data_IF_430868415900
#
_entry.id   IF_430868415900
#
_cell.length_a   1.000
_cell.length_b   1.000
_cell.length_c   1.000
_cell.angle_alpha   90.00
_cell.angle_beta   90.00
_cell.angle_gamma   90.00
#
_symmetry.space_group_name_H-M   'P 1'
#
loop_
_entity.id
_entity.type
_entity.pdbx_description
1 polymer ?
#
# COMPACT_ATOMS: atom_id res chain seq x y z
N UNK A 1 -8.55 -5.94 -20.50
CA UNK A 1 -7.54 -4.88 -20.37
C UNK A 1 -8.64 -4.20 -19.05
N UNK A 2 -8.15 -3.90 -17.91
CA UNK A 2 -9.11 -3.06 -17.13
C UNK A 2 -9.10 -1.48 -17.02
N UNK A 3 -10.15 -0.57 -17.20
CA UNK A 3 -10.40 0.46 -17.46
C UNK A 3 -9.86 1.29 -16.36
N UNK A 4 -9.08 2.08 -16.42
CA UNK A 4 -8.47 3.14 -14.72
C UNK A 4 -10.14 4.44 -14.56
N UNK A 5 -10.63 3.98 -13.85
CA UNK A 5 -11.65 5.56 -13.74
C UNK A 5 -10.67 6.12 -12.48
N UNK A 6 -10.50 7.44 -13.10
CA UNK A 6 -9.68 8.34 -12.26
C UNK A 6 -11.08 9.31 -11.55
N UNK A 7 -10.86 10.07 -10.29
CA UNK A 7 -11.32 11.24 -9.51
C UNK A 7 -10.08 13.04 -9.23
N UNK A 8 -10.99 13.51 -9.52
CA UNK A 8 -9.98 15.09 -8.95
C UNK A 8 -9.33 14.81 -7.52
N UNK A 9 -8.38 15.20 -7.71
CA UNK A 9 -8.03 15.23 -6.36
C UNK A 9 -9.01 16.33 -4.93
N UNK A 10 -9.40 17.20 -5.51
CA UNK A 10 -10.22 18.46 -4.27
C UNK A 10 -11.70 17.29 -4.25
N UNK A 11 -12.08 16.30 -5.13
CA UNK A 11 -13.26 15.54 -5.05
C UNK A 11 -13.51 14.22 -4.03
N UNK A 12 -11.71 14.10 -3.53
CA UNK A 12 -11.82 13.04 -2.64
C UNK A 12 -10.60 13.49 -1.29
N UNK A 13 -11.23 14.35 -0.71
CA UNK A 13 -10.56 14.70 0.17
C UNK A 13 -10.40 13.70 1.47
N UNK A 14 -11.26 12.83 1.70
CA UNK A 14 -11.69 11.90 2.19
C UNK A 14 -12.15 10.33 1.84
N UNK A 15 -11.90 9.18 2.56
CA UNK A 15 -12.15 8.29 1.55
C UNK A 15 -12.31 7.00 3.32
N UNK A 16 -13.88 6.89 3.22
CA UNK A 16 -13.88 6.19 5.02
C UNK A 16 -13.32 4.89 4.76
N UNK A 17 -13.19 3.99 5.68
CA UNK A 17 -12.15 2.57 5.85
C UNK A 17 -13.00 1.96 4.80
N UNK A 18 -14.42 1.54 5.02
CA UNK A 18 -15.70 1.11 4.24
C UNK A 18 -14.92 0.82 2.68
N UNK A 19 -14.98 2.03 2.50
CA UNK A 19 -15.00 2.22 0.84
C UNK A 19 -13.56 2.05 0.09
N UNK A 20 -12.68 2.06 0.85
CA UNK A 20 -11.30 1.16 1.03
C UNK A 20 -11.23 -0.18 0.63
N UNK A 21 -10.78 -0.53 -1.17
CA UNK A 21 -11.05 -2.16 -1.72
C UNK A 21 -9.81 -2.41 -2.45
N UNK A 22 -9.51 -3.50 -2.68
CA UNK A 22 -8.88 -3.88 -3.94
C UNK A 22 -9.03 -3.40 -5.17
N UNK A 23 -7.94 -2.67 -5.87
CA UNK A 23 -7.87 -1.77 -7.40
C UNK A 23 -8.04 -0.46 -7.09
N UNK A 24 -8.19 0.03 -5.80
CA UNK A 24 -8.34 1.35 -5.55
C UNK A 24 -6.93 2.29 -5.96
N UNK A 25 -6.86 2.84 -6.45
CA UNK A 25 -4.89 3.87 -6.83
C UNK A 25 -5.43 4.92 -6.03
N UNK A 26 -3.96 5.15 -4.90
CA UNK A 26 -4.21 6.25 -4.40
C UNK A 26 -3.15 6.98 -4.56
N UNK A 27 -3.21 8.10 -3.92
CA UNK A 27 -2.23 9.23 -4.60
C UNK A 27 -1.65 9.95 -3.07
N UNK A 28 -0.46 10.18 -2.93
CA UNK A 28 0.22 10.95 -1.43
C UNK A 28 1.38 11.63 -1.98
N UNK A 29 1.03 12.72 -0.38
CA UNK A 29 2.89 13.92 -0.91
C UNK A 29 2.59 14.39 0.76
N UNK A 30 3.73 14.63 0.88
CA UNK A 30 4.43 15.68 2.29
C UNK A 30 4.22 16.87 1.97
N UNK A 31 4.33 17.88 0.96
CA UNK A 31 4.58 18.88 0.75
C UNK A 31 3.70 19.52 -0.10
N UNK A 32 2.86 18.83 -1.07
CA UNK A 32 1.87 19.04 -1.80
C UNK A 32 2.73 19.65 -3.44
N UNK A 33 4.27 18.99 -3.52
CA UNK A 33 5.05 19.57 -4.59
C UNK A 33 5.32 18.17 -5.46
N UNK A 34 5.58 16.99 -4.39
CA UNK A 34 5.65 15.98 -4.99
C UNK A 34 4.64 14.86 -4.82
N UNK A 35 4.26 14.61 -5.96
CA UNK A 35 2.68 13.33 -5.66
C UNK A 35 3.07 11.97 -6.11
N UNK A 36 2.75 11.18 -5.33
CA UNK A 36 3.38 9.60 -5.30
C UNK A 36 2.24 8.40 -5.87
N UNK A 37 2.64 7.70 -5.84
CA UNK A 37 1.17 6.83 -6.19
C UNK A 37 1.22 5.42 -5.98
N UNK A 38 0.37 4.47 -5.25
CA UNK A 38 0.33 3.15 -5.39
C UNK A 38 -1.08 2.57 -5.28
N UNK A 39 -1.39 1.12 -5.12
CA UNK A 39 -2.71 0.74 -5.42
C UNK A 39 -3.30 -0.58 -4.59
N UNK A 40 -4.26 -0.39 -4.17
CA UNK A 40 -4.47 -1.16 -2.82
C UNK A 40 -4.73 -2.17 -3.20
N UNK A 41 -3.95 -3.57 -2.60
CA UNK A 41 -4.04 -4.87 -3.47
C UNK A 41 -4.96 -5.99 -2.81
N UNK A 42 -5.05 -5.49 -1.19
CA UNK A 42 -5.94 -6.17 -0.49
C UNK A 42 -5.91 -5.85 1.00
N UNK A 43 -6.82 -6.51 1.61
CA UNK A 43 -7.84 -5.92 3.35
C UNK A 43 -7.13 -6.98 3.68
N UNK A 44 -6.37 -6.76 4.98
CA UNK A 44 -5.39 -7.24 6.31
C UNK A 44 -5.94 -6.92 7.30
N UNK A 45 -5.90 -7.83 8.65
CA UNK A 45 -5.81 -7.57 9.93
C UNK A 45 -5.95 -6.37 9.94
N UNK A 46 -4.64 -5.93 10.05
CA UNK A 46 -4.02 -4.57 10.46
C UNK A 46 -3.99 -3.08 9.16
N UNK A 47 -5.18 -3.49 8.26
CA UNK A 47 -4.98 -2.18 7.27
C UNK A 47 -5.40 -3.07 5.59
N UNK A 48 -4.49 -2.45 4.94
CA UNK A 48 -4.57 -2.89 3.74
C UNK A 48 -3.00 -2.89 3.01
N UNK A 49 -3.03 -3.95 2.24
CA UNK A 49 -1.97 -4.28 1.84
C UNK A 49 -1.41 -3.36 0.29
N UNK A 50 -0.35 -3.45 -0.19
CA UNK A 50 -0.66 -2.33 -1.37
C UNK A 50 0.68 -2.44 -1.71
N UNK A 51 0.63 -2.26 -3.13
CA UNK A 51 1.97 -2.21 -4.62
C UNK A 51 2.22 -0.40 -4.46
N UNK A 52 3.57 -0.20 -4.23
CA UNK A 52 3.93 1.11 -4.63
C UNK A 52 4.36 0.84 -5.89
N UNK A 53 4.08 2.27 -6.57
CA UNK A 53 4.51 2.65 -7.69
C UNK A 53 5.61 3.36 -7.66
N UNK A 54 6.88 3.11 -8.58
CA UNK A 54 7.61 3.93 -9.11
C UNK A 54 7.61 5.38 -9.67
N UNK A 55 7.06 6.17 -9.73
CA UNK A 55 6.33 6.68 -10.38
C UNK A 55 5.80 8.38 -8.72
N UNK A 56 7.14 9.44 -9.44
CA UNK A 56 6.62 11.06 -8.86
C UNK A 56 6.05 11.60 -9.97
N UNK A 57 5.59 12.78 -9.78
CA UNK A 57 4.85 13.84 -10.39
C UNK A 57 4.79 14.83 -9.52
N UNK A 58 4.77 15.83 -10.07
CA UNK A 58 4.26 17.29 -10.10
C UNK A 58 2.34 17.54 -9.52
N UNK A 59 1.59 16.74 -10.18
CA UNK A 59 0.26 16.52 -9.91
C UNK A 59 -0.26 15.09 -9.56
N UNK A 60 -1.11 15.86 -8.79
CA UNK A 60 -2.10 14.66 -8.46
C UNK A 60 -2.94 13.68 -9.17
N UNK A 61 -2.24 13.03 -10.39
CA UNK A 61 -2.94 12.83 -11.38
C UNK A 61 -2.52 11.48 -12.31
N UNK A 62 -3.00 10.42 -12.47
CA UNK A 62 -2.27 9.29 -13.01
C UNK A 62 -2.80 9.07 -14.51
N UNK A 63 -2.50 8.72 -15.25
CA UNK A 63 -2.98 7.86 -16.52
C UNK A 63 -3.01 6.49 -16.22
N UNK A 64 -3.69 5.99 -17.44
CA UNK A 64 -3.93 4.37 -17.70
C UNK A 64 -2.42 4.09 -18.06
N UNK A 65 -1.94 5.02 -19.08
CA UNK A 65 -0.21 4.18 -19.43
C UNK A 65 0.74 4.13 -18.42
N UNK A 66 0.81 5.32 -17.78
CA UNK A 66 1.78 5.31 -16.22
C UNK A 66 1.25 4.57 -15.88
N UNK A 67 0.54 3.97 -15.56
CA UNK A 67 -0.26 3.09 -14.70
C UNK A 67 -0.03 1.33 -15.15
N UNK A 68 0.54 0.88 -16.37
CA UNK A 68 0.87 -0.12 -17.25
C UNK A 68 2.07 -0.11 -16.98
N UNK A 69 3.16 0.99 -17.38
CA UNK A 69 4.52 1.30 -17.47
C UNK A 69 5.29 1.33 -16.47
N UNK A 70 4.35 1.22 -14.96
CA UNK A 70 4.91 1.55 -13.91
C UNK A 70 5.92 0.62 -13.19
N UNK A 71 7.19 0.02 -12.69
CA UNK A 71 7.92 -0.83 -12.17
C UNK A 71 7.37 -1.02 -11.06
N UNK A 72 7.06 -2.12 -10.59
CA UNK A 72 6.98 -2.38 -9.24
C UNK A 72 7.70 -1.67 -8.54
N UNK A 73 7.71 -0.98 -7.41
CA UNK A 73 9.03 -0.82 -6.55
C UNK A 73 9.56 -1.46 -5.64
N UNK A 74 8.87 -2.98 -5.67
CA UNK A 74 9.14 -3.93 -4.57
C UNK A 74 7.81 -4.82 -4.11
N UNK A 75 8.37 -5.47 -2.95
CA UNK A 75 7.14 -6.21 -1.85
C UNK A 75 5.90 -4.99 -1.60
N UNK A 76 4.81 -5.81 -1.56
CA UNK A 76 4.14 -5.06 -0.75
C UNK A 76 4.34 -4.45 0.37
N UNK A 77 3.83 -3.34 0.80
CA UNK A 77 3.72 -2.77 1.69
C UNK A 77 1.93 -3.03 2.82
N UNK A 78 2.41 -2.72 4.04
CA UNK A 78 0.68 -2.62 4.68
C UNK A 78 0.93 -1.30 5.48
N UNK A 79 -0.20 -0.94 4.97
CA UNK A 79 -0.81 0.56 5.21
C UNK A 79 -2.09 0.34 6.43
N UNK A 80 -1.82 1.51 7.70
CA UNK A 80 -3.14 1.71 8.24
C UNK A 80 -3.57 2.93 7.51
N UNK A 81 -4.31 2.15 6.70
CA UNK A 81 -5.33 2.57 5.80
C UNK A 81 -6.65 3.61 6.81
N UNK A 82 -7.04 3.19 8.22
CA UNK A 82 -7.73 4.02 8.83
C UNK A 82 -7.20 5.06 9.01
N UNK A 83 -5.90 5.63 9.93
CA UNK A 83 -4.95 6.61 10.47
C UNK A 83 -5.16 7.25 8.54
N UNK A 84 -4.82 6.99 7.61
CA UNK A 84 -4.39 7.41 6.42
C UNK A 84 -5.30 8.26 5.69
N UNK A 85 -6.54 7.17 5.06
CA UNK A 85 -7.33 7.54 4.31
C UNK A 85 -8.73 8.09 5.09
N UNK A 86 -9.21 7.71 6.13
CA UNK A 86 -10.37 8.03 6.73
C UNK A 86 -9.76 9.19 8.13
N UNK A 87 -9.65 8.56 8.69
CA UNK A 87 -8.95 9.38 9.57
C UNK A 87 -8.26 10.82 9.55
N UNK A 88 -6.85 10.89 8.62
CA UNK A 88 -6.49 11.77 8.21
C UNK A 88 -5.39 12.35 9.65
N UNK A 89 -4.97 11.26 10.61
CA UNK A 89 -4.54 11.47 11.62
C UNK A 89 -3.23 12.28 12.05
N UNK A 90 -2.23 11.97 10.89
CA UNK A 90 -1.01 12.80 10.50
C UNK A 90 -1.67 13.88 9.44
N UNK A 91 -0.66 14.97 9.64
CA UNK A 91 -1.15 16.44 9.13
C UNK A 91 0.12 16.38 8.32
N UNK A 92 1.29 16.06 8.26
CA UNK A 92 2.36 16.20 8.10
C UNK A 92 2.37 15.93 6.40
N UNK A 93 0.94 15.01 5.85
CA UNK A 93 1.34 14.66 4.28
C UNK A 93 -0.12 14.27 3.88
N UNK A 94 -0.52 14.34 3.00
CA UNK A 94 -1.97 14.19 2.72
C UNK A 94 -2.03 12.76 1.77
N UNK A 95 -3.20 11.65 1.63
CA UNK A 95 -2.92 10.13 1.30
C UNK A 95 -4.76 10.25 0.61
N UNK A 96 -4.71 10.31 -0.48
CA UNK A 96 -6.14 10.13 -1.26
C UNK A 96 -6.63 9.02 -2.20
N UNK A 97 -7.47 8.63 -2.21
CA UNK A 97 -8.13 7.89 -3.30
C UNK A 97 -8.19 8.17 -3.92
N UNK A 98 -7.88 8.35 -5.32
CA UNK A 98 -7.88 8.80 -6.64
C UNK A 98 -8.29 8.29 -7.93
N UNK A 99 -8.44 6.89 -7.32
CA UNK A 99 -8.76 6.20 -9.13
C UNK A 99 -9.32 4.89 -8.75
N UNK A 100 -9.80 4.08 -9.71
CA UNK A 100 -9.97 2.51 -9.22
C UNK A 100 -9.50 1.95 -10.72
N UNK A 101 -8.92 0.93 -10.88
CA UNK A 101 -9.07 -0.31 -11.87
C UNK A 101 -8.76 -1.25 -11.53
N UNK A 102 -9.56 -2.14 -11.56
CA UNK A 102 -9.78 -3.57 -11.13
C UNK A 102 -8.72 -4.56 -11.28
N UNK A 103 -8.52 -5.25 -10.42
CA UNK A 103 -7.05 -6.26 -10.33
C UNK A 103 -7.49 -7.77 -11.10
N UNK A 104 -7.07 -7.48 -11.78
CA UNK A 104 -7.25 -8.83 -12.61
C UNK A 104 -6.68 -10.46 -11.92
N UNK A 105 -5.54 -10.10 -10.75
CA UNK A 105 -4.75 -11.05 -10.19
C UNK A 105 -3.90 -10.54 -8.85
N UNK A 106 -4.02 -11.11 -7.94
CA UNK A 106 -2.82 -11.03 -7.18
C UNK A 106 -2.19 -11.91 -6.01
N UNK A 107 -2.08 -13.27 -7.64
CA UNK A 107 -1.27 -14.22 -7.23
C UNK A 107 0.32 -13.89 -7.43
N UNK A 108 0.61 -13.08 -8.20
CA UNK A 108 2.06 -12.82 -8.09
C UNK A 108 2.17 -12.07 -6.88
N UNK A 109 1.58 -12.23 -5.64
CA UNK A 109 1.99 -11.34 -4.31
C UNK A 109 2.07 -12.64 -3.64
N UNK A 110 1.39 -13.97 -3.79
CA UNK A 110 0.68 -14.79 -2.84
C UNK A 110 2.63 -15.62 -2.03
N UNK A 111 3.26 -14.99 -2.56
CA UNK A 111 4.57 -15.78 -1.93
C UNK A 111 5.37 -14.82 -1.03
N UNK A 112 4.71 -13.02 -1.10
CA UNK A 112 4.89 -12.36 -0.53
C UNK A 112 4.39 -12.56 1.43
N UNK A 113 5.09 -12.77 2.53
CA UNK A 113 4.42 -13.17 3.97
C UNK A 113 4.62 -12.04 4.98
N UNK A 114 3.95 -11.49 6.03
CA UNK A 114 4.27 -11.41 6.72
C UNK A 114 4.17 -12.21 8.11
N UNK A 115 5.14 -11.64 9.18
CA UNK A 115 5.35 -12.70 10.44
C UNK A 115 4.55 -12.08 11.20
N UNK A 116 3.05 -13.14 11.89
CA UNK A 116 2.78 -12.45 13.43
C UNK A 116 2.73 -14.16 14.39
N UNK A 117 2.25 -13.48 15.75
CA UNK A 117 2.61 -14.63 16.74
C UNK A 117 3.56 -14.63 17.53
N UNK A 118 3.54 -15.59 18.38
CA UNK A 118 4.58 -15.83 19.65
C UNK A 118 5.60 -16.59 19.43
N UNK A 119 6.62 -16.58 20.37
CA UNK A 119 6.91 -17.65 20.63
C UNK A 119 6.89 -18.94 20.66
N UNK A 120 7.22 -19.79 20.35
CA UNK A 120 6.88 -21.68 19.86
C UNK A 120 5.22 -21.39 19.09
N UNK A 121 5.14 -20.21 18.48
CA UNK A 121 3.89 -20.18 17.29
C UNK A 121 3.72 -19.32 16.53
N UNK A 122 4.47 -19.28 15.76
CA UNK A 122 5.12 -18.33 14.71
C UNK A 122 3.97 -18.89 13.94
N UNK A 123 3.56 -17.42 13.01
CA UNK A 123 2.82 -18.06 11.82
C UNK A 123 2.93 -16.66 10.71
N UNK A 124 2.88 -16.97 9.68
CA UNK A 124 2.97 -16.27 8.27
C UNK A 124 1.65 -16.57 7.72
N UNK A 125 1.15 -14.82 7.09
CA UNK A 125 -0.06 -14.65 6.66
C UNK A 125 0.55 -13.88 5.21
N UNK A 126 -0.08 -13.93 3.98
CA UNK A 126 -0.05 -13.57 2.92
C UNK A 126 -0.56 -12.36 2.74
N UNK A 127 -0.79 -11.94 1.48
CA UNK A 127 -1.99 -10.78 1.14
C UNK A 127 -3.26 -11.37 0.94
N UNK A 128 -3.31 -12.91 0.71
CA UNK A 128 -4.65 -13.24 -0.27
C UNK A 128 -5.00 -13.81 1.45
N UNK A 129 -4.69 -13.63 2.73
CA UNK A 129 -5.22 -13.95 4.27
C UNK A 129 -4.68 -15.99 4.36
N UNK A 130 -3.98 -16.38 3.81
CA UNK A 130 -3.42 -17.52 3.79
C UNK A 130 -2.69 -17.47 4.92
N UNK A 131 -2.46 -18.14 5.67
CA UNK A 131 -1.94 -18.70 7.21
C UNK A 131 -0.94 -19.50 6.98
N UNK A 132 0.24 -20.07 7.73
CA UNK A 132 1.17 -21.24 7.50
C UNK A 132 1.83 -20.70 9.13
N UNK A 133 1.77 -21.81 9.97
CA UNK A 133 2.79 -21.91 11.11
C UNK A 133 4.32 -22.40 10.53
N UNK A 134 5.28 -21.68 11.18
CA UNK A 134 6.33 -21.73 11.06
C UNK A 134 7.40 -22.05 12.19
N UNK A 135 8.71 -22.30 11.57
CA UNK A 135 9.99 -22.28 12.62
C UNK A 135 10.17 -21.02 13.81
N UNK A 136 10.54 -20.94 14.56
CA UNK A 136 11.31 -19.58 15.26
C UNK A 136 12.51 -19.48 13.93
N UNK A 137 13.29 -19.75 13.21
CA UNK A 137 14.27 -19.63 12.67
C UNK A 137 13.72 -19.14 10.98
N UNK A 138 12.66 -19.32 10.83
CA UNK A 138 12.39 -18.75 9.78
C UNK A 138 11.25 -17.45 9.46
N UNK A 139 10.90 -17.61 10.83
CA UNK A 139 10.26 -16.30 11.97
C UNK A 139 11.43 -14.66 11.47
N UNK A 140 12.89 -15.08 11.55
CA UNK A 140 13.96 -13.99 11.85
C UNK A 140 14.11 -13.81 10.19
N UNK A 141 13.45 -14.28 9.35
CA UNK A 141 13.74 -13.52 8.18
C UNK A 141 12.39 -12.88 7.59
N UNK A 142 11.30 -12.65 8.34
CA UNK A 142 9.98 -12.29 7.55
C UNK A 142 9.60 -10.93 8.70
N UNK A 143 9.16 -10.14 7.30
CA UNK A 143 8.72 -8.59 7.73
C UNK A 143 7.59 -8.78 8.78
N UNK A 144 7.19 -7.96 9.37
CA UNK A 144 6.76 -8.12 10.88
C UNK A 144 5.01 -7.72 9.82
N UNK A 145 3.76 -8.51 10.54
CA UNK A 145 2.67 -8.16 10.09
C UNK A 145 2.36 -6.69 10.91
N UNK A 146 3.06 -5.47 10.37
CA UNK A 146 2.48 -4.22 10.90
C UNK A 146 1.89 -3.26 10.08
N UNK A 147 1.04 -2.40 10.19
CA UNK A 147 0.98 -1.58 9.42
C UNK A 147 1.24 -0.04 9.44
N UNK A 148 1.99 0.70 8.83
CA UNK A 148 2.64 1.75 8.47
C UNK A 148 1.95 3.17 8.43
N UNK A 149 2.00 3.56 9.94
CA UNK A 149 1.58 4.95 9.24
C UNK A 149 2.55 5.90 8.31
N UNK A 150 1.96 7.40 8.21
CA UNK A 150 2.77 7.86 7.10
C UNK A 150 4.31 8.18 7.73
N UNK A 151 4.89 8.90 8.85
CA UNK A 151 6.21 8.64 9.37
C UNK A 151 7.09 7.74 8.96
N UNK A 152 6.20 5.97 9.49
CA UNK A 152 6.72 5.10 9.30
C UNK A 152 6.78 4.53 7.78
N UNK A 153 6.39 4.88 6.52
CA UNK A 153 6.00 4.81 5.50
C UNK A 153 7.47 5.62 4.83
N UNK A 154 7.32 6.59 4.76
CA UNK A 154 8.51 7.30 4.25
C UNK A 154 9.47 6.88 4.96
N UNK A 155 10.35 6.44 6.02
CA UNK A 155 11.19 5.84 6.36
C UNK A 155 11.47 4.03 5.78
N UNK A 156 10.48 3.46 5.55
CA UNK A 156 10.25 2.59 4.88
C UNK A 156 10.67 2.70 3.44
N UNK A 157 10.06 3.72 2.54
CA UNK A 157 10.25 4.14 1.14
C UNK A 157 11.69 4.29 1.22
N UNK A 158 12.60 5.14 2.20
CA UNK A 158 13.86 5.79 1.50
C UNK A 158 14.83 4.35 2.33
N UNK A 159 14.71 3.97 3.09
CA UNK A 159 15.68 2.70 3.57
C UNK A 159 15.64 1.32 3.08
N UNK A 160 14.42 1.16 2.80
CA UNK A 160 14.01 -0.30 2.14
C UNK A 160 14.02 -0.65 0.73
N UNK A 161 13.09 0.63 0.05
CA UNK A 161 13.09 0.25 -1.03
C UNK A 161 13.72 1.58 -2.35
N UNK A 162 14.92 1.96 -1.22
CA UNK A 162 15.64 3.13 -1.94
C UNK A 162 15.20 3.61 -3.22
N UNK A 163 14.11 4.77 -2.82
CA UNK A 163 13.46 5.53 -3.96
C UNK A 163 13.69 6.73 -3.35
N UNK A 164 13.86 7.49 -4.48
CA UNK A 164 14.78 8.83 -3.98
C UNK A 164 12.96 9.89 -3.72
N UNK A 165 12.55 9.56 -3.12
CA UNK A 165 10.90 10.33 -2.90
C UNK A 165 11.09 11.62 -1.95
#
# INVERSE_FOLDING_TARGET
MKELKTWKWEDKERTMLRKISPGNIFCLTKDNSNYHFGKILSKMIVGHAVEILNITKDSPSITQQELEQSALAGRPLLLDSYALFDKKIDKSGDWRIIGHQDISSTEPYRNYYFLYGTHNNWKKVNILNEEVEISNTEALTLPLLKALSNHRFWETINEELKLNW
#
